data_IF_668969082520
#
_entry.id   IF_668969082520
#
_cell.length_a   1.000
_cell.length_b   1.000
_cell.length_c   1.000
_cell.angle_alpha   90.00
_cell.angle_beta   90.00
_cell.angle_gamma   90.00
#
_symmetry.space_group_name_H-M   'P 1'
#
loop_
_entity.id
_entity.type
_entity.pdbx_description
1 polymer ?
#
# COMPACT_ATOMS: atom_id res chain seq x y z
N UNK A 1 -20.64 21.91 2.55
CA UNK A 1 -20.17 21.00 3.45
C UNK A 1 -19.00 20.50 3.36
N UNK A 2 -18.37 20.44 3.90
CA UNK A 2 -16.66 19.84 3.64
C UNK A 2 -16.52 18.00 2.98
N UNK A 3 -15.52 18.01 2.16
CA UNK A 3 -15.47 16.54 1.70
C UNK A 3 -14.89 15.84 2.85
N UNK A 4 -15.59 14.82 3.45
CA UNK A 4 -15.15 13.52 4.26
C UNK A 4 -14.09 12.68 3.90
N UNK A 5 -13.70 12.18 4.45
CA UNK A 5 -12.89 10.49 3.95
C UNK A 5 -12.84 9.95 5.33
N UNK A 6 -12.82 8.43 5.50
CA UNK A 6 -12.74 7.61 6.83
C UNK A 6 -11.44 6.97 6.94
N UNK A 7 -10.77 7.00 8.25
CA UNK A 7 -9.49 7.27 8.69
C UNK A 7 -8.50 6.43 8.23
N UNK A 8 -9.10 4.91 8.17
CA UNK A 8 -8.74 3.48 7.11
C UNK A 8 -8.25 4.37 5.87
N UNK A 9 -9.03 4.86 5.25
CA UNK A 9 -8.79 4.80 3.99
C UNK A 9 -7.56 5.96 3.43
N UNK A 10 -7.38 6.96 4.35
CA UNK A 10 -6.63 7.73 4.29
C UNK A 10 -5.10 7.36 4.92
N UNK A 11 -4.95 6.36 5.79
CA UNK A 11 -4.11 5.91 6.62
C UNK A 11 -3.59 4.61 5.40
N UNK A 12 -4.53 4.00 4.68
CA UNK A 12 -4.18 3.06 3.59
C UNK A 12 -3.24 3.44 2.23
N UNK A 13 -4.00 4.93 2.01
CA UNK A 13 -3.26 5.50 0.70
C UNK A 13 -1.83 6.32 1.29
N UNK A 14 -1.92 6.73 2.58
CA UNK A 14 -0.83 7.10 2.94
C UNK A 14 0.26 6.29 3.28
N UNK A 15 0.00 4.98 3.49
CA UNK A 15 0.94 3.63 3.87
C UNK A 15 1.64 3.61 2.04
N UNK A 16 0.21 3.70 1.18
CA UNK A 16 0.81 3.24 -0.23
C UNK A 16 1.87 4.07 -0.22
N UNK A 17 1.73 5.86 -0.43
CA UNK A 17 2.70 6.14 -0.92
C UNK A 17 4.13 5.72 -0.04
N UNK A 18 4.29 5.41 0.77
CA UNK A 18 5.34 5.00 1.60
C UNK A 18 6.37 3.66 0.66
N UNK A 19 4.84 2.73 0.58
CA UNK A 19 5.66 1.43 0.11
C UNK A 19 6.06 1.68 -1.06
N UNK A 20 5.47 2.89 -2.49
CA UNK A 20 6.11 2.81 -3.42
C UNK A 20 7.01 3.83 -3.92
N UNK A 21 7.67 4.21 -4.87
CA UNK A 21 8.51 5.12 -5.06
C UNK A 21 7.87 6.03 -5.70
N UNK A 22 6.55 6.71 -5.27
CA UNK A 22 5.48 7.75 -5.65
C UNK A 22 6.22 9.01 -5.66
N UNK A 23 6.27 9.80 -6.47
CA UNK A 23 6.72 11.25 -6.03
C UNK A 23 6.24 12.06 -5.34
N UNK A 24 6.46 11.69 -3.80
CA UNK A 24 6.04 12.15 -2.80
C UNK A 24 7.61 12.86 -2.40
N UNK A 25 7.99 14.34 -1.66
CA UNK A 25 8.86 14.43 -1.11
C UNK A 25 8.70 14.40 0.08
N UNK A 26 10.17 14.17 0.86
CA UNK A 26 9.81 13.68 2.29
C UNK A 26 9.43 15.05 3.16
N UNK A 27 9.75 15.83 3.00
CA UNK A 27 8.58 17.45 3.64
C UNK A 27 7.39 16.84 3.39
N UNK A 28 6.85 16.86 2.65
CA UNK A 28 5.52 16.18 1.72
C UNK A 28 5.11 15.04 2.97
N UNK A 29 5.52 13.54 2.73
CA UNK A 29 5.55 13.09 3.32
C UNK A 29 5.37 13.09 4.95
N UNK A 30 6.19 13.80 5.64
CA UNK A 30 6.20 14.08 6.98
C UNK A 30 5.16 15.36 7.44
N UNK A 31 4.76 16.10 6.67
CA UNK A 31 3.12 16.96 6.47
C UNK A 31 2.06 16.25 6.52
N UNK A 32 2.04 14.96 6.04
CA UNK A 32 1.16 14.30 5.64
C UNK A 32 0.81 13.29 6.89
N UNK A 33 2.15 12.53 7.29
CA UNK A 33 1.92 11.94 8.92
C UNK A 33 1.29 12.47 9.92
N UNK A 34 1.97 13.99 10.08
CA UNK A 34 1.88 14.98 10.93
C UNK A 34 0.49 15.29 10.48
N UNK A 35 -0.48 15.61 9.84
CA UNK A 35 -1.72 15.35 9.56
C UNK A 35 -2.50 14.19 10.08
N UNK A 36 -2.05 12.95 9.95
CA UNK A 36 -2.42 11.73 10.49
C UNK A 36 -2.62 11.49 11.93
N UNK A 37 -1.25 11.92 12.38
CA UNK A 37 -0.88 11.82 14.13
C UNK A 37 -1.81 12.80 14.70
N UNK A 38 -2.13 14.24 14.13
CA UNK A 38 -2.85 15.38 14.65
C UNK A 38 -4.64 14.75 14.84
N UNK A 39 -4.67 13.63 14.24
CA UNK A 39 -6.12 12.95 14.48
C UNK A 39 -6.00 12.24 15.91
N UNK A 40 -7.33 13.03 16.82
CA UNK A 40 -7.36 12.55 18.17
C UNK A 40 -7.70 10.86 18.04
N UNK A 41 -7.20 10.13 19.42
CA UNK A 41 -7.00 8.74 19.52
C UNK A 41 -8.72 8.45 19.15
N UNK A 42 -9.11 8.65 19.63
CA UNK A 42 -11.11 8.44 19.61
C UNK A 42 -11.78 8.08 18.27
N UNK A 43 -10.84 8.76 17.35
CA UNK A 43 -11.35 9.25 15.95
C UNK A 43 -10.03 8.28 15.08
N UNK A 44 -9.74 7.57 15.50
CA UNK A 44 -8.51 6.48 14.61
C UNK A 44 -9.18 5.14 14.68
N UNK A 45 -10.82 5.12 14.33
CA UNK A 45 -11.25 4.03 13.86
C UNK A 45 -11.27 4.37 12.50
N UNK A 46 -11.23 2.51 11.92
CA UNK A 46 -11.18 2.40 10.14
C UNK A 46 -12.46 3.23 9.76
N UNK A 47 -13.46 3.10 9.96
CA UNK A 47 -14.65 3.92 9.38
C UNK A 47 -15.07 4.99 10.05
N UNK A 48 -14.39 5.75 11.06
CA UNK A 48 -14.47 6.78 11.80
C UNK A 48 -13.82 8.18 10.58
N UNK A 49 -14.82 9.62 10.24
CA UNK A 49 -14.89 9.93 9.38
C UNK A 49 -14.49 11.47 9.64
N UNK A 50 -13.31 11.86 8.96
CA UNK A 50 -12.67 12.96 9.31
C UNK A 50 -12.63 14.24 8.11
N UNK A 51 -12.23 15.16 8.50
CA UNK A 51 -12.20 16.50 7.26
C UNK A 51 -10.86 16.24 6.79
N UNK A 52 -11.15 16.08 4.94
CA UNK A 52 -10.10 15.76 4.27
C UNK A 52 -9.18 16.79 3.94
N UNK A 53 -9.28 17.95 3.91
CA UNK A 53 -8.71 19.35 3.97
C UNK A 53 -7.74 19.34 4.24
N UNK A 54 -7.46 18.91 5.48
CA UNK A 54 -5.80 19.24 6.33
C UNK A 54 -4.64 18.36 5.46
N UNK A 55 -5.51 16.95 5.24
CA UNK A 55 -4.18 16.19 3.81
C UNK A 55 -3.96 16.70 2.82
N UNK A 56 -5.34 17.76 1.90
CA UNK A 56 -4.87 17.83 0.78
C UNK A 56 -3.94 19.68 0.80
N UNK A 57 -4.09 20.00 1.95
CA UNK A 57 -3.30 21.25 2.15
C UNK A 57 -2.08 20.65 3.02
N UNK A 58 -1.48 19.53 3.24
CA UNK A 58 -0.14 19.12 3.06
C UNK A 58 0.25 18.78 2.13
N UNK A 59 -0.31 17.82 1.26
CA UNK A 59 -0.51 17.53 0.01
C UNK A 59 0.14 18.70 -1.47
N UNK A 60 -0.55 19.77 -1.49
CA UNK A 60 -0.21 20.79 -2.17
C UNK A 60 0.86 21.04 -1.69
N UNK A 61 1.79 20.95 -0.98
CA UNK A 61 3.25 21.37 -0.67
C UNK A 61 4.05 20.74 -1.80
N UNK A 62 3.85 19.23 -2.55
CA UNK A 62 4.62 18.56 -3.19
C UNK A 62 4.11 19.29 -4.57
N UNK A 63 5.66 19.49 -5.24
CA UNK A 63 5.96 19.92 -6.97
C UNK A 63 5.21 19.63 -7.74
N UNK A 64 4.92 17.93 -7.45
CA UNK A 64 3.98 17.30 -8.40
C UNK A 64 2.30 17.11 -7.50
N UNK A 65 1.59 16.48 -8.41
CA UNK A 65 0.21 15.88 -7.63
C UNK A 65 1.01 14.42 -6.93
N UNK A 66 0.31 14.14 -5.60
CA UNK A 66 0.77 13.43 -5.13
C UNK A 66 0.03 11.89 -5.10
N UNK A 67 -0.15 11.01 -5.32
CA UNK A 67 -1.01 10.24 -4.52
C UNK A 67 -2.20 10.10 -3.80
N UNK A 68 -2.16 10.93 -2.87
CA UNK A 68 -3.23 11.81 -2.38
C UNK A 68 -4.27 12.31 -3.11
N UNK A 69 -3.71 12.80 -3.55
CA UNK A 69 -4.55 13.58 -4.89
C UNK A 69 -5.28 13.18 -5.95
N UNK A 70 -4.42 12.28 -6.22
CA UNK A 70 -4.88 11.48 -7.73
C UNK A 70 -5.85 10.24 -7.20
N UNK A 71 -5.67 10.00 -5.72
CA UNK A 71 -6.89 8.99 -5.28
C UNK A 71 -7.78 9.67 -4.95
N UNK A 72 -8.03 11.05 -4.59
CA UNK A 72 -9.01 11.90 -4.31
C UNK A 72 -9.87 12.11 -5.55
N UNK A 73 -8.95 12.48 -6.73
CA UNK A 73 -9.71 12.68 -8.35
C UNK A 73 -10.47 11.14 -8.78
N UNK A 74 -9.93 10.21 -8.13
CA UNK A 74 -10.89 9.40 -8.31
C UNK A 74 -11.58 8.70 -7.54
N UNK A 75 -12.06 9.06 -6.41
CA UNK A 75 -13.00 8.99 -5.61
C UNK A 75 -14.29 9.61 -5.77
N UNK A 76 -13.90 10.85 -6.41
CA UNK A 76 -14.80 11.80 -7.00
C UNK A 76 -15.64 11.52 -8.35
N UNK A 77 -14.82 11.10 -9.38
CA UNK A 77 -15.41 10.56 -11.21
C UNK A 77 -17.22 10.02 -10.45
N UNK A 78 -17.06 9.12 -9.22
CA UNK A 78 -18.23 8.52 -9.43
C UNK A 78 -19.58 9.05 -7.95
N UNK A 79 -19.01 10.32 -8.40
CA UNK A 79 -19.98 11.18 -6.79
C UNK A 79 -21.10 11.89 -7.49
N UNK A 80 -22.25 12.17 -6.97
CA UNK A 80 -23.15 12.93 -7.81
C UNK A 80 -22.96 14.53 -7.30
N UNK A 81 -22.50 14.37 -6.14
CA UNK A 81 -22.17 15.92 -5.67
C UNK A 81 -20.35 15.88 -5.62
N UNK A 82 -19.52 16.07 -6.13
CA UNK A 82 -17.82 16.37 -6.26
C UNK A 82 -17.62 17.25 -5.43
N UNK A 83 -18.50 18.21 -5.07
CA UNK A 83 -18.15 18.69 -3.65
C UNK A 83 -18.40 18.29 -1.84
N UNK A 84 -19.08 17.15 -1.85
CA UNK A 84 -19.71 17.07 -0.80
C UNK A 84 -20.18 15.73 -0.94
N UNK A 85 -19.00 15.03 -0.67
CA UNK A 85 -19.00 13.38 -0.43
C UNK A 85 -18.27 12.74 0.96
N UNK A 86 -18.08 11.13 1.39
CA UNK A 86 -17.44 11.09 1.80
C UNK A 86 -16.80 9.96 1.59
N UNK A 87 -15.13 9.94 1.36
CA UNK A 87 -14.42 9.04 0.90
C UNK A 87 -14.20 7.84 1.80
N UNK A 88 -14.61 6.32 1.47
CA UNK A 88 -14.23 5.33 2.06
C UNK A 88 -12.93 4.62 2.00
N UNK A 89 -13.00 3.51 3.02
CA UNK A 89 -12.38 2.76 3.20
C UNK A 89 -12.24 1.72 1.26
N UNK A 90 -13.70 1.28 1.40
CA UNK A 90 -13.60 0.86 0.07
C UNK A 90 -12.98 1.16 -1.07
N UNK A 91 -13.49 3.05 -1.62
CA UNK A 91 -12.85 3.35 -2.41
C UNK A 91 -11.13 3.76 -2.67
N UNK A 92 -10.29 3.19 -1.27
CA UNK A 92 -8.85 3.02 -0.94
C UNK A 92 -8.32 1.56 -2.26
N UNK A 93 -9.31 0.77 -1.61
CA UNK A 93 -8.97 -0.29 -2.14
C UNK A 93 -9.37 -1.05 -3.34
N UNK A 94 -10.42 0.04 -4.30
CA UNK A 94 -10.87 -0.03 -5.38
C UNK A 94 -10.05 0.81 -6.05
N UNK A 95 -9.02 1.95 -5.64
CA UNK A 95 -8.46 2.56 -5.75
C UNK A 95 -7.00 1.99 -6.29
N UNK A 96 -6.52 1.62 -5.46
CA UNK A 96 -5.11 0.20 -5.61
C UNK A 96 -5.38 -0.79 -6.89
N UNK A 97 -6.81 -1.51 -6.26
CA UNK A 97 -6.91 -2.61 -7.00
C UNK A 97 -7.44 -2.89 -8.51
N UNK A 98 -7.51 -1.54 -9.05
CA UNK A 98 -8.28 -0.98 -10.26
C UNK A 98 -7.93 -1.35 -11.49
N UNK A 99 -8.15 -1.26 -12.81
CA UNK A 99 -7.57 -0.58 -14.13
C UNK A 99 -6.70 0.75 -13.95
N UNK A 100 -7.54 1.64 -13.85
CA UNK A 100 -7.24 3.00 -13.65
C UNK A 100 -5.82 3.38 -12.74
N UNK A 101 -5.40 3.09 -11.55
CA UNK A 101 -4.16 2.79 -11.03
C UNK A 101 -3.38 2.04 -11.73
N UNK A 102 -3.54 0.58 -12.52
CA UNK A 102 -2.74 -0.17 -13.49
C UNK A 102 -2.08 0.58 -14.28
N UNK A 103 -3.08 1.61 -15.62
CA UNK A 103 -2.60 1.86 -16.68
C UNK A 103 -1.86 3.45 -16.56
N UNK A 104 -2.13 4.01 -15.31
CA UNK A 104 -1.49 5.19 -14.51
C UNK A 104 0.23 5.48 -14.15
N UNK A 105 0.95 3.68 -14.13
CA UNK A 105 1.72 3.11 -13.81
C UNK A 105 2.48 3.19 -14.84
N UNK A 106 1.81 1.90 -15.65
CA UNK A 106 2.49 2.09 -16.79
C UNK A 106 2.59 2.99 -17.61
N UNK A 107 2.11 4.16 -17.60
CA UNK A 107 2.43 5.41 -18.00
C UNK A 107 3.36 6.17 -17.85
N UNK A 108 4.05 6.08 -16.56
CA UNK A 108 5.24 5.97 -15.98
C UNK A 108 6.12 5.28 -15.90
N UNK A 109 6.11 4.36 -16.47
CA UNK A 109 7.13 3.04 -16.41
C UNK A 109 7.97 3.55 -17.65
N UNK A 110 9.29 3.45 -17.33
CA UNK A 110 10.38 3.81 -17.96
C UNK A 110 11.05 2.34 -18.55
N UNK A 111 11.06 1.79 -19.55
CA UNK A 111 11.45 0.14 -20.01
C UNK A 111 12.67 -0.22 -19.40
N UNK A 112 13.45 0.93 -19.32
CA UNK A 112 15.03 0.80 -19.19
C UNK A 112 15.52 0.34 -17.72
N UNK A 113 14.53 1.27 -16.89
CA UNK A 113 14.84 0.99 -15.12
C UNK A 113 14.02 0.03 -14.93
N UNK A 114 12.90 -0.70 -15.41
CA UNK A 114 12.28 -1.96 -14.97
C UNK A 114 13.12 -3.10 -15.21
N UNK A 115 13.33 -3.80 -14.44
CA UNK A 115 14.34 -4.66 -14.55
C UNK A 115 13.60 -6.62 -14.84
N UNK A 116 12.50 -5.98 -13.67
CA UNK A 116 11.51 -7.65 -14.03
C UNK A 116 9.85 -7.03 -14.12
N UNK A 117 9.45 -6.44 -15.05
CA UNK A 117 8.44 -6.24 -15.06
C UNK A 117 7.35 -7.07 -14.32
N UNK A 118 7.02 -8.09 -14.42
CA UNK A 118 5.85 -9.16 -13.87
C UNK A 118 5.99 -8.93 -12.12
N UNK A 119 7.49 -8.62 -11.51
CA UNK A 119 7.17 -8.58 -10.08
C UNK A 119 7.07 -7.24 -9.94
N UNK A 120 7.53 -6.36 -10.67
CA UNK A 120 7.39 -4.64 -10.36
C UNK A 120 5.82 -4.70 -10.44
N UNK A 121 5.16 -4.81 -11.57
CA UNK A 121 3.59 -4.39 -12.10
C UNK A 121 2.50 -5.23 -11.41
N UNK A 122 2.83 -6.78 -10.64
CA UNK A 122 2.00 -7.46 -9.50
C UNK A 122 2.00 -7.13 -8.32
N UNK A 123 3.46 -6.45 -7.96
CA UNK A 123 3.25 -5.79 -6.89
C UNK A 123 3.03 -4.56 -6.58
N UNK A 124 3.11 -3.88 -7.57
CA UNK A 124 2.35 -2.32 -7.62
C UNK A 124 0.90 -2.64 -7.58
N UNK A 125 0.05 -3.31 -7.92
CA UNK A 125 -1.25 -3.28 -7.48
C UNK A 125 -1.70 -4.07 -5.99
N UNK A 126 -3.00 -3.62 -5.29
CA UNK A 126 -2.61 -3.99 -3.89
C UNK A 126 -3.69 -5.75 -3.90
N UNK A 127 -2.86 -6.49 -3.69
CA UNK A 127 -2.76 -7.92 -3.61
C UNK A 127 -3.57 -8.45 -2.04
N UNK A 128 -4.66 -9.30 -1.93
CA UNK A 128 -5.21 -9.66 -0.88
C UNK A 128 -4.32 -10.59 -0.46
N UNK A 129 -3.49 -10.43 0.56
CA UNK A 129 -2.11 -11.70 0.91
C UNK A 129 -2.69 -11.92 2.45
N UNK A 130 -1.86 -13.60 2.64
CA UNK A 130 -2.58 -14.03 4.25
C UNK A 130 -1.04 -14.25 4.47
N UNK A 131 -0.59 -14.00 5.90
CA UNK A 131 0.97 -14.63 5.99
C UNK A 131 1.11 -16.13 5.67
N UNK A 132 2.54 -16.46 5.39
CA UNK A 132 3.14 -17.61 5.36
C UNK A 132 2.94 -18.23 7.19
N UNK A 133 2.19 -19.54 6.78
CA UNK A 133 2.80 -20.18 7.79
C UNK A 133 4.48 -20.51 8.67
N UNK A 134 4.62 -20.42 10.05
CA UNK A 134 6.05 -20.08 10.25
C UNK A 134 6.96 -21.62 9.76
N UNK A 135 6.22 -22.76 9.18
CA UNK A 135 7.00 -23.95 9.13
C UNK A 135 7.24 -23.57 7.31
N UNK A 136 6.90 -22.30 6.70
CA UNK A 136 6.97 -21.85 5.48
C UNK A 136 8.05 -21.13 5.40
N UNK A 137 9.02 -20.80 6.28
CA UNK A 137 9.77 -19.55 6.18
C UNK A 137 10.81 -20.52 6.06
N UNK A 138 11.96 -19.91 4.61
CA UNK A 138 12.86 -20.66 4.28
C UNK A 138 14.25 -20.35 5.74
N UNK A 139 14.50 -21.90 5.97
CA UNK A 139 16.31 -21.77 6.61
C UNK A 139 16.80 -20.29 6.03
N UNK A 140 16.75 -19.51 6.29
CA UNK A 140 17.60 -18.13 5.99
C UNK A 140 17.75 -16.71 6.37
N UNK A 141 16.48 -16.33 7.23
CA UNK A 141 16.53 -15.64 8.17
C UNK A 141 16.88 -14.83 9.09
N UNK A 142 17.76 -15.57 9.35
CA UNK A 142 18.61 -15.21 10.73
C UNK A 142 18.90 -13.74 10.46
N UNK A 143 18.83 -12.71 11.36
CA UNK A 143 19.26 -11.46 11.57
C UNK A 143 20.99 -11.39 11.81
N UNK A 144 21.63 -10.79 10.56
CA UNK A 144 22.50 -10.55 10.88
C UNK A 144 22.60 -9.59 11.98
N UNK A 145 23.76 -9.55 12.97
CA UNK A 145 23.94 -8.84 14.00
C UNK A 145 23.69 -7.25 13.66
N UNK A 146 23.16 -6.56 14.46
CA UNK A 146 22.70 -4.81 14.21
C UNK A 146 20.98 -4.42 14.16
N UNK A 147 20.21 -5.61 14.48
CA UNK A 147 18.89 -4.80 14.83
C UNK A 147 18.07 -4.27 13.44
N UNK A 148 17.81 -5.10 13.02
CA UNK A 148 16.77 -4.94 12.36
C UNK A 148 15.40 -5.87 12.30
N UNK A 149 14.14 -6.06 12.82
CA UNK A 149 13.48 -6.97 12.84
C UNK A 149 13.38 -7.91 10.92
N UNK A 150 13.15 -8.79 11.16
CA UNK A 150 13.13 -9.92 9.59
C UNK A 150 11.96 -9.62 9.01
N UNK A 151 11.61 -9.45 7.95
CA UNK A 151 10.25 -8.91 7.53
C UNK A 151 9.47 -9.77 7.08
N UNK A 152 7.94 -9.34 7.03
CA UNK A 152 7.14 -10.87 6.85
C UNK A 152 7.31 -11.48 5.77
N UNK A 153 6.76 -12.55 5.42
CA UNK A 153 6.60 -13.61 4.57
C UNK A 153 4.82 -13.78 4.03
N UNK A 154 4.28 -12.68 2.96
CA UNK A 154 3.04 -13.04 3.45
C UNK A 154 2.89 -13.91 1.55
N UNK A 155 2.01 -14.47 1.73
CA UNK A 155 1.30 -15.46 0.38
C UNK A 155 0.08 -14.57 -0.67
N UNK A 156 0.23 -14.65 -1.94
CA UNK A 156 -1.12 -14.01 -2.86
C UNK A 156 -1.21 -15.90 -3.54
N UNK A 157 -2.86 -15.83 -3.62
CA UNK A 157 -3.08 -16.76 -3.81
C UNK A 157 -4.00 -16.35 -5.17
N UNK A 158 -3.38 -16.73 -6.18
CA UNK A 158 -4.32 -16.47 -7.52
C UNK A 158 -4.33 -17.94 -8.57
N UNK A 159 -6.05 -18.56 -9.01
CA UNK A 159 -6.13 -19.67 -8.85
C UNK A 159 -5.56 -20.90 -7.89
N UNK A 160 -4.91 -21.52 -9.41
CA UNK A 160 -3.74 -22.88 -8.56
C UNK A 160 -2.47 -22.62 -8.44
N UNK A 161 -1.80 -21.01 -8.65
CA UNK A 161 -1.09 -20.57 -8.03
C UNK A 161 -0.77 -19.62 -7.11
N UNK A 162 0.25 -19.60 -6.33
CA UNK A 162 0.75 -19.12 -5.32
C UNK A 162 1.87 -18.52 -5.54
N UNK A 163 2.17 -16.79 -5.28
CA UNK A 163 3.06 -16.14 -5.29
C UNK A 163 3.39 -15.78 -3.64
N UNK A 164 4.45 -16.08 -3.76
CA UNK A 164 5.22 -15.81 -2.14
C UNK A 164 6.21 -14.42 -2.35
N UNK A 165 5.80 -13.69 -1.31
CA UNK A 165 6.44 -12.35 -1.25
C UNK A 165 7.07 -12.49 0.28
N UNK A 166 8.77 -11.64 0.21
CA UNK A 166 9.66 -12.13 1.08
C UNK A 166 9.91 -10.65 1.51
N UNK A 167 10.45 -9.97 2.90
CA UNK A 167 10.86 -9.09 3.36
C UNK A 167 9.90 -8.27 3.40
N UNK A 168 8.91 -8.03 3.86
CA UNK A 168 7.03 -7.60 3.31
C UNK A 168 7.55 -6.64 5.21
N UNK A 169 7.72 -5.29 4.89
CA UNK A 169 7.05 -4.50 5.53
C UNK A 169 5.71 -4.59 6.29
N UNK A 170 5.66 -4.57 7.69
CA UNK A 170 4.72 -4.28 8.24
C UNK A 170 4.39 -3.30 9.33
N UNK A 171 3.94 -2.55 9.08
CA UNK A 171 3.88 -1.40 9.76
C UNK A 171 3.49 -1.58 11.55
N UNK A 172 4.05 -1.22 12.33
CA UNK A 172 3.36 -1.52 13.85
C UNK A 172 1.85 -1.42 13.95
N UNK A 173 1.52 -0.36 13.50
CA UNK A 173 0.04 -0.15 13.85
C UNK A 173 -0.73 -1.51 13.30
N UNK A 174 -0.43 -2.10 12.19
CA UNK A 174 -1.25 -3.29 11.64
C UNK A 174 -0.61 -4.53 12.25
N UNK A 175 -1.65 -5.77 13.41
CA UNK A 175 -1.13 -6.61 14.23
C UNK A 175 -1.83 -7.65 12.97
N UNK A 176 -0.35 -8.02 12.69
CA UNK A 176 -0.94 -9.73 11.56
C UNK A 176 -1.08 -10.84 12.38
N UNK A 177 -2.26 -11.73 11.86
CA UNK A 177 -2.45 -12.97 12.74
C UNK A 177 -3.15 -13.99 11.69
N UNK A 178 -2.74 -15.03 11.98
CA UNK A 178 -3.02 -16.34 10.60
C UNK A 178 -3.97 -16.27 10.57
N UNK A 179 -4.48 -16.75 9.40
CA UNK A 179 -6.18 -16.78 8.79
C UNK A 179 -6.88 -15.31 8.48
N UNK A 180 -6.10 -14.52 8.73
CA UNK A 180 -7.00 -13.07 8.10
C UNK A 180 -6.14 -12.31 6.71
N UNK A 181 -6.52 -11.82 6.22
CA UNK A 181 -6.30 -11.04 4.97
C UNK A 181 -5.98 -9.66 5.67
N UNK A 182 -4.87 -9.51 4.25
CA UNK A 182 -4.30 -7.99 4.26
C UNK A 182 -4.38 -7.57 3.11
N UNK A 183 -4.07 -6.06 2.82
CA UNK A 183 -4.04 -5.81 1.03
C UNK A 183 -2.47 -5.35 1.56
N UNK A 184 -1.31 -5.81 0.70
CA UNK A 184 -0.49 -5.86 0.40
C UNK A 184 -0.24 -4.83 -0.70
N UNK A 185 1.06 -4.11 -0.79
CA UNK A 185 1.30 -3.06 -1.97
C UNK A 185 2.59 -2.76 -1.89
N UNK A 186 3.36 -3.12 -2.88
CA UNK A 186 4.88 -3.12 -3.15
C UNK A 186 5.61 -3.51 -2.15
N UNK A 187 5.67 -4.40 -1.08
CA UNK A 187 6.47 -4.42 -0.35
C UNK A 187 6.02 -4.08 0.93
N UNK A 188 4.68 -3.82 1.25
CA UNK A 188 4.31 -3.07 2.37
C UNK A 188 2.91 -3.47 2.82
N UNK A 189 2.78 -4.05 3.97
CA UNK A 189 1.24 -4.31 4.23
C UNK A 189 0.22 -2.99 4.42
N UNK A 190 -0.31 -2.86 3.73
CA UNK A 190 -1.47 -1.33 4.16
C UNK A 190 -2.37 -1.53 5.12
N UNK A 191 -2.97 -2.38 5.18
CA UNK A 191 -4.66 -2.77 5.90
C UNK A 191 -4.71 -3.94 5.63
N UNK A 192 -5.31 -4.24 7.37
CA UNK A 192 -6.40 -5.59 6.81
C UNK A 192 -7.40 -5.65 6.32
N UNK A 193 -7.80 -6.79 5.49
CA UNK A 193 -8.76 -6.97 4.92
C UNK A 193 -10.03 -7.68 5.74
N UNK A 194 -11.24 -7.67 5.62
CA UNK A 194 -12.69 -8.30 5.67
C UNK A 194 -12.71 -8.97 4.72
N UNK A 195 -13.17 -10.47 5.23
CA UNK A 195 -13.46 -11.08 3.84
C UNK A 195 -13.95 -10.54 2.57
N UNK A 196 -15.33 -9.75 2.34
CA UNK A 196 -15.42 -9.11 2.02
C UNK A 196 -15.07 -8.08 1.22
N UNK A 197 -13.98 -7.33 2.05
CA UNK A 197 -12.83 -6.32 1.46
C UNK A 197 -11.91 -7.67 0.31
N UNK A 198 -11.41 -8.51 0.85
CA UNK A 198 -10.70 -9.02 0.14
C UNK A 198 -11.15 -9.54 -1.45
N UNK A 199 -12.48 -10.29 -1.59
CA UNK A 199 -13.33 -10.51 -2.42
C UNK A 199 -13.40 -8.81 -3.09
N UNK A 200 -13.90 -7.78 -2.98
CA UNK A 200 -13.65 -6.81 -4.04
C UNK A 200 -12.89 -6.32 -4.24
N UNK A 201 -11.61 -6.67 -3.60
CA UNK A 201 -10.20 -6.23 -4.10
C UNK A 201 -9.49 -7.28 -5.37
N UNK A 202 -10.16 -8.79 -5.43
CA UNK A 202 -9.70 -9.42 -6.34
C UNK A 202 -10.78 -9.58 -7.43
N UNK A 203 -11.88 -9.01 -7.13
CA UNK A 203 -13.38 -8.59 -8.52
C UNK A 203 -12.32 -7.32 -9.01
N UNK A 204 -11.87 -6.91 -8.84
CA UNK A 204 -11.13 -5.67 -9.12
C UNK A 204 -10.26 -5.92 -10.25
N UNK A 205 -9.26 -6.90 -9.19
CA UNK A 205 -7.72 -7.21 -9.88
C UNK A 205 -8.11 -7.91 -11.51
N UNK A 206 -9.36 -8.94 -11.33
CA UNK A 206 -9.77 -9.82 -12.71
C UNK A 206 -10.26 -9.06 -13.80
N UNK A 207 -10.70 -7.46 -13.30
CA UNK A 207 -10.56 -6.95 -14.48
C UNK A 207 -9.34 -6.48 -15.39
N UNK A 208 -8.12 -7.09 -14.98
CA UNK A 208 -7.18 -6.67 -15.50
C UNK A 208 -6.40 -8.01 -16.43
N UNK A 209 -6.47 -8.56 -17.46
CA UNK A 209 -5.87 -9.58 -17.86
C UNK A 209 -4.52 -9.70 -17.93
N UNK A 210 -3.99 -8.64 -18.11
CA UNK A 210 -2.38 -8.33 -18.07
C UNK A 210 -1.73 -8.91 -16.84
N UNK A 211 -2.80 -8.24 -15.87
CA UNK A 211 -1.88 -9.05 -14.35
C UNK A 211 -2.09 -10.08 -14.05
N UNK A 212 -3.34 -11.13 -14.37
CA UNK A 212 -3.43 -12.46 -14.23
C UNK A 212 -2.32 -13.16 -15.14
N UNK A 213 -1.68 -12.40 -16.31
CA UNK A 213 -0.60 -13.01 -17.18
C UNK A 213 0.54 -12.91 -16.48
N UNK A 214 0.65 -11.80 -16.30
CA UNK A 214 1.96 -11.82 -14.91
C UNK A 214 2.45 -12.67 -13.74
N UNK A 215 1.33 -12.50 -12.86
CA UNK A 215 0.99 -13.74 -11.86
C UNK A 215 1.45 -14.55 -11.68
N UNK A 216 0.72 -15.61 -13.07
CA UNK A 216 1.44 -16.91 -13.54
C UNK A 216 2.77 -16.74 -13.79
N UNK A 217 3.54 -15.88 -13.75
CA UNK A 217 4.95 -15.70 -14.37
C UNK A 217 5.79 -15.92 -12.78
N UNK A 218 5.06 -15.70 -11.98
CA UNK A 218 5.83 -15.27 -10.33
C UNK A 218 5.70 -16.27 -9.46
N UNK A 219 7.07 -17.08 -8.64
CA UNK A 219 6.82 -18.12 -7.43
C UNK A 219 7.08 -17.50 -6.64
N UNK A 220 8.06 -16.41 -6.78
CA UNK A 220 8.43 -15.78 -5.44
C UNK A 220 9.10 -14.27 -5.94
N UNK A 221 8.58 -13.17 -4.92
CA UNK A 221 9.36 -11.94 -5.17
C UNK A 221 9.77 -11.69 -3.75
N UNK A 222 11.00 -11.26 -4.15
CA UNK A 222 11.99 -10.76 -2.37
C UNK A 222 11.91 -9.29 -2.25
N UNK A 223 11.71 -8.63 -1.32
CA UNK A 223 12.29 -7.05 -1.27
C UNK A 223 13.71 -6.64 -0.89
N UNK A 224 14.43 -8.16 -0.51
CA UNK A 224 15.43 -7.69 0.26
C UNK A 224 16.85 -7.51 -0.90
N UNK A 225 15.84 -8.27 -1.85
CA UNK A 225 16.80 -8.27 -3.28
C UNK A 225 15.74 -7.94 -4.50
N UNK A 226 15.42 -6.90 -4.64
CA UNK A 226 14.04 -5.99 -5.50
C UNK A 226 14.87 -5.66 -6.70
N UNK A 227 14.81 -6.25 -7.90
CA UNK A 227 14.85 -5.76 -8.94
C UNK A 227 15.34 -4.16 -8.99
N UNK A 228 16.34 -3.54 -9.69
CA UNK A 228 16.34 -2.03 -9.37
C UNK A 228 16.07 -1.45 -7.88
N UNK A 229 16.47 -2.20 -7.13
CA UNK A 229 16.27 -1.87 -6.20
C UNK A 229 17.58 -2.48 -4.96
N UNK A 230 18.65 -1.64 -4.38
CA UNK A 230 19.95 -2.38 -3.24
C UNK A 230 18.74 -2.94 -2.33
N UNK A 231 17.98 -2.71 -1.53
CA UNK A 231 16.98 -3.31 -0.43
C UNK A 231 15.91 -2.93 -0.79
N UNK A 232 14.71 -2.92 -1.30
CA UNK A 232 13.21 -2.01 -0.78
C UNK A 232 12.71 -2.17 0.20
N UNK A 233 12.78 -3.27 0.92
CA UNK A 233 12.64 -3.62 2.37
C UNK A 233 12.85 -2.27 3.49
N UNK A 234 14.20 -1.97 3.28
CA UNK A 234 15.32 -0.94 4.06
C UNK A 234 14.95 0.38 3.56
N UNK A 235 14.47 0.80 2.15
CA UNK A 235 14.04 1.80 1.71
C UNK A 235 12.93 2.08 2.42
N UNK A 236 12.14 1.52 2.53
CA UNK A 236 10.52 1.13 3.09
C UNK A 236 10.93 1.60 4.43
N UNK A 237 11.60 1.05 5.23
CA UNK A 237 11.84 1.30 6.93
C UNK A 237 12.16 2.52 7.00
N UNK A 238 13.71 2.77 6.26
CA UNK A 238 13.92 3.92 5.93
C UNK A 238 13.03 5.16 6.11
N UNK A 239 11.80 4.79 5.23
CA UNK A 239 11.01 6.40 4.74
C UNK A 239 9.74 6.48 5.99
N UNK A 240 9.83 5.00 6.38
CA UNK A 240 8.70 4.94 7.67
C UNK A 240 9.18 5.65 9.13
N UNK A 241 10.92 5.68 8.80
CA UNK A 241 10.84 5.86 10.28
C UNK A 241 11.31 7.45 10.13
N UNK A 242 11.30 8.30 9.22
CA UNK A 242 11.25 9.35 9.46
C UNK A 242 9.79 9.99 9.23
N UNK A 243 8.73 9.15 8.85
CA UNK A 243 7.15 9.90 9.19
C UNK A 243 6.25 8.68 10.43
N UNK A 244 7.52 8.29 10.93
CA UNK A 244 7.16 7.74 11.94
C UNK A 244 8.01 7.34 13.29
N UNK A 245 8.71 8.34 13.97
CA UNK A 245 9.73 7.89 14.52
C UNK A 245 9.39 7.33 15.67
N UNK A 246 10.35 6.19 16.16
CA UNK A 246 10.41 5.54 17.36
C UNK A 246 9.84 6.58 18.13
N UNK A 247 8.89 5.94 18.88
CA UNK A 247 8.72 7.32 19.89
C UNK A 247 7.46 8.15 20.09
N UNK A 248 6.58 7.94 19.38
CA UNK A 248 5.56 8.67 19.42
C UNK A 248 3.97 8.04 19.82
N UNK A 249 3.58 8.20 21.31
CA UNK A 249 2.69 7.25 21.66
C UNK A 249 1.16 7.14 20.58
#
# INVERSE_FOLDING_TARGET
MEIMIEYGAVRTVLYGTISCQCPVTAETDQALFAALGAVPREHRQEDHRIPLKPFLEAAAKNPVKTPLQLFVEFASFSRDDPRQFTITRKDALRYFSCRYHFDRMLQGLRPLEVHHVPSFLVSHMMLPVTLADSASQPEGNSPAEGSEQPGATVLYRHDQDTVTFRSVFVPPSIKIAPGRFYGFHFGMVLTELSPEQAELVKLHLAQIPELDTLAKQLSLVDFSSFPGSANHFRQISRRWNLVEPRGTP
#
